data_IF_333449283859
#
_entry.id   IF_333449283859
#
_cell.length_a   1.000
_cell.length_b   1.000
_cell.length_c   1.000
_cell.angle_alpha   90.00
_cell.angle_beta   90.00
_cell.angle_gamma   90.00
#
_symmetry.space_group_name_H-M   'P 1'
#
loop_
_entity.id
_entity.type
_entity.pdbx_description
1 polymer ?
#
# COMPACT_ATOMS: atom_id res chain seq x y z
N UNK A 1 35.25 25.42 -27.67
CA UNK A 1 34.31 25.86 -26.78
C UNK A 1 32.87 25.05 -26.73
N UNK A 2 32.10 24.48 -25.82
CA UNK A 2 30.70 23.41 -25.93
C UNK A 2 31.20 22.11 -25.79
N UNK A 3 31.49 21.65 -24.44
CA UNK A 3 31.33 20.20 -24.20
C UNK A 3 30.70 20.60 -22.46
N UNK A 4 29.86 21.43 -22.19
CA UNK A 4 29.24 21.07 -20.96
C UNK A 4 27.77 20.56 -21.17
N UNK A 5 27.28 19.61 -21.46
CA UNK A 5 25.39 19.34 -20.74
C UNK A 5 25.69 17.94 -20.72
N UNK A 6 26.37 16.81 -20.52
CA UNK A 6 26.51 15.42 -19.94
C UNK A 6 26.30 14.76 -18.74
N UNK A 7 26.64 16.26 -17.87
CA UNK A 7 26.38 15.65 -16.21
C UNK A 7 25.12 15.96 -15.62
N UNK A 8 24.07 16.50 -16.42
CA UNK A 8 23.07 16.76 -15.74
C UNK A 8 21.98 15.68 -15.74
N UNK A 9 22.16 14.56 -16.49
CA UNK A 9 21.00 13.36 -17.05
C UNK A 9 21.47 12.28 -16.30
N UNK A 10 22.58 12.09 -15.22
CA UNK A 10 22.94 11.16 -14.46
C UNK A 10 22.27 11.39 -13.16
N UNK A 11 22.10 13.22 -12.76
CA UNK A 11 21.35 13.09 -11.29
C UNK A 11 19.87 12.72 -11.20
N UNK A 12 19.56 12.56 -12.36
CA UNK A 12 17.39 12.51 -12.54
C UNK A 12 17.82 11.05 -11.73
N UNK A 13 18.49 9.54 -12.08
CA UNK A 13 18.66 8.47 -11.74
C UNK A 13 19.37 8.45 -10.42
N UNK A 14 19.29 8.86 -9.55
CA UNK A 14 19.65 8.87 -8.62
C UNK A 14 18.30 8.70 -7.57
N UNK A 15 16.88 9.21 -8.01
CA UNK A 15 16.02 9.26 -7.35
C UNK A 15 15.31 8.11 -7.25
N UNK A 16 15.48 7.13 -7.65
CA UNK A 16 15.07 5.83 -8.49
C UNK A 16 15.06 4.78 -7.37
N UNK A 17 16.30 4.88 -6.32
CA UNK A 17 16.65 4.37 -4.93
C UNK A 17 15.40 4.97 -3.83
N UNK A 18 14.42 5.14 -3.98
CA UNK A 18 13.48 4.57 -3.07
C UNK A 18 13.31 3.91 -2.08
N UNK A 19 14.44 3.54 -1.14
CA UNK A 19 14.32 2.08 -0.52
C UNK A 19 12.90 1.23 -0.01
N UNK A 20 12.23 0.64 -1.12
CA UNK A 20 11.35 0.03 -0.53
C UNK A 20 11.56 -1.64 0.53
N UNK A 21 12.45 -0.95 1.50
CA UNK A 21 13.19 -2.14 1.77
C UNK A 21 12.11 -2.64 3.02
N UNK A 22 10.99 -2.56 2.86
CA UNK A 22 9.96 -3.14 4.50
C UNK A 22 9.24 -4.12 4.29
N UNK A 23 9.32 -4.68 2.82
CA UNK A 23 8.19 -5.82 2.72
C UNK A 23 6.76 -5.23 2.67
N UNK A 24 5.53 -6.02 2.47
CA UNK A 24 3.99 -5.66 1.88
C UNK A 24 3.75 -4.34 3.20
N UNK A 25 3.91 -4.56 4.39
CA UNK A 25 3.77 -3.64 5.42
C UNK A 25 4.41 -1.87 5.24
N UNK A 26 5.03 -2.23 5.07
CA UNK A 26 6.19 -1.22 4.59
C UNK A 26 6.12 -0.48 3.23
N UNK A 27 5.59 -1.04 2.48
CA UNK A 27 4.61 -0.70 0.88
C UNK A 27 3.75 0.47 1.47
N UNK A 28 2.65 -0.03 1.70
CA UNK A 28 1.82 0.44 2.67
C UNK A 28 1.86 1.34 3.47
N UNK A 29 2.74 1.64 4.27
CA UNK A 29 3.40 2.66 5.00
C UNK A 29 4.08 3.91 3.79
N UNK A 30 4.70 3.54 3.22
CA UNK A 30 5.08 4.38 2.03
C UNK A 30 4.06 4.89 1.10
N UNK A 31 2.98 3.95 0.83
CA UNK A 31 1.97 4.69 0.50
C UNK A 31 1.21 5.81 1.21
N UNK A 32 0.94 5.67 2.06
CA UNK A 32 0.12 7.05 3.45
C UNK A 32 1.44 8.08 3.38
N UNK A 33 2.44 7.88 3.42
CA UNK A 33 3.87 9.19 3.08
C UNK A 33 3.93 9.87 1.75
N UNK A 34 3.73 8.60 1.12
CA UNK A 34 3.17 9.55 -0.24
C UNK A 34 2.32 10.68 -0.17
N UNK A 35 1.03 10.16 0.15
CA UNK A 35 0.02 10.88 0.31
C UNK A 35 0.19 12.13 0.97
N UNK A 36 0.45 12.55 2.12
CA UNK A 36 0.73 13.38 2.95
C UNK A 36 1.44 14.34 2.52
N UNK A 37 2.56 14.07 1.48
CA UNK A 37 3.66 14.47 0.61
C UNK A 37 3.24 14.88 -0.58
N UNK A 38 1.95 14.76 -1.23
CA UNK A 38 1.50 15.19 -2.62
C UNK A 38 2.18 14.19 -3.46
N UNK A 39 2.34 13.21 -3.55
CA UNK A 39 3.78 12.41 -4.27
C UNK A 39 2.42 11.59 -5.00
N UNK A 40 1.77 11.86 -5.78
CA UNK A 40 0.54 11.29 -6.81
C UNK A 40 1.33 9.85 -8.04
N UNK A 41 2.70 10.38 -8.07
CA UNK A 41 3.58 9.81 -9.07
C UNK A 41 3.73 8.28 -8.09
N UNK A 42 4.15 8.12 -6.93
CA UNK A 42 4.54 6.78 -6.28
C UNK A 42 3.31 6.41 -5.87
N UNK A 43 1.80 7.06 -5.51
CA UNK A 43 0.59 6.22 -5.65
C UNK A 43 0.10 5.52 -6.43
N UNK A 44 -0.07 6.53 -7.91
CA UNK A 44 -0.08 5.92 -9.13
C UNK A 44 0.88 4.31 -9.80
N UNK A 45 1.70 4.80 -8.96
CA UNK A 45 2.86 3.50 -9.09
C UNK A 45 2.76 1.89 -8.46
N UNK A 46 2.35 2.46 -7.22
CA UNK A 46 1.53 1.58 -6.22
C UNK A 46 0.42 0.63 -6.43
N UNK A 47 -0.29 1.56 -6.97
CA UNK A 47 -1.91 0.88 -7.72
C UNK A 47 -1.78 0.40 -9.02
N UNK A 48 -0.35 0.83 -9.93
CA UNK A 48 -1.43 0.08 -11.48
C UNK A 48 -1.07 -1.49 -11.79
N UNK A 49 -1.29 -2.28 -10.25
CA UNK A 49 -1.36 -3.44 -10.99
C UNK A 49 -2.97 -3.99 -10.49
N UNK A 50 -3.67 -2.88 -9.41
CA UNK A 50 -5.07 -3.12 -9.17
C UNK A 50 -5.70 -2.59 -10.42
N UNK A 51 -6.73 -3.91 -11.04
CA UNK A 51 -8.01 -3.85 -11.73
C UNK A 51 -8.97 -2.67 -11.77
N UNK A 52 -9.23 -2.23 -10.76
CA UNK A 52 -10.36 -1.07 -10.19
C UNK A 52 -9.23 0.55 -10.52
N UNK A 53 -8.17 0.18 -10.61
CA UNK A 53 -7.55 2.05 -9.99
C UNK A 53 -7.95 2.26 -11.37
N UNK A 54 -8.29 3.93 -11.59
CA UNK A 54 -8.36 5.27 -12.10
C UNK A 54 -7.60 6.24 -11.72
N UNK A 55 -6.48 6.11 -12.56
CA UNK A 55 -5.35 7.74 -12.21
C UNK A 55 -6.53 8.67 -12.47
N UNK A 56 -7.67 9.02 -13.16
CA UNK A 56 -8.63 9.62 -12.93
C UNK A 56 -9.13 10.21 -11.52
N UNK A 57 -9.20 9.88 -10.41
CA UNK A 57 -9.57 9.15 -8.94
C UNK A 57 -8.22 9.80 -8.08
N UNK A 58 -6.79 9.44 -9.10
CA UNK A 58 -5.84 9.78 -8.02
C UNK A 58 -6.00 10.89 -6.91
N UNK A 59 -6.59 11.98 -7.18
CA UNK A 59 -6.76 13.06 -6.60
C UNK A 59 -7.27 12.80 -4.84
N UNK A 60 -8.82 12.37 -5.20
CA UNK A 60 -9.59 12.31 -4.26
C UNK A 60 -8.98 10.77 -3.85
N UNK A 61 -8.12 9.85 -4.19
CA UNK A 61 -7.19 8.65 -3.20
C UNK A 61 -6.34 9.68 -2.96
N UNK A 62 -5.65 10.34 -2.96
CA UNK A 62 -4.11 11.00 -2.37
C UNK A 62 -4.99 11.72 -0.97
N UNK A 63 -6.01 12.29 -1.61
CA UNK A 63 -6.92 13.37 -0.27
C UNK A 63 -7.40 12.09 0.88
N UNK A 64 -7.84 10.83 0.59
CA UNK A 64 -8.65 10.40 1.56
C UNK A 64 -7.52 9.72 2.01
N UNK A 65 -6.26 8.92 2.04
CA UNK A 65 -5.13 8.56 2.22
C UNK A 65 -4.26 9.58 3.14
N UNK A 66 -4.88 11.04 2.96
CA UNK A 66 -3.72 11.96 3.26
C UNK A 66 -4.79 12.22 4.89
N UNK A 67 -6.11 12.57 4.58
CA UNK A 67 -6.87 12.32 5.70
C UNK A 67 -6.88 11.16 6.40
N UNK A 68 -6.67 9.94 6.41
CA UNK A 68 -6.36 8.81 7.11
C UNK A 68 -4.93 9.00 8.13
N UNK A 69 -4.28 9.22 7.64
CA UNK A 69 -2.88 10.05 8.14
C UNK A 69 -3.08 10.63 9.49
N UNK A 70 -3.67 12.04 9.16
CA UNK A 70 -4.25 12.94 9.99
C UNK A 70 -5.45 12.75 11.25
N UNK A 71 -6.49 11.93 10.23
CA UNK A 71 -7.39 11.50 12.00
C UNK A 71 -6.48 10.08 13.25
N UNK A 72 -5.12 9.67 12.41
CA UNK A 72 -4.44 8.96 13.06
C UNK A 72 -3.19 9.84 14.35
N UNK A 73 -3.14 11.29 14.15
CA UNK A 73 -2.25 11.84 14.44
C UNK A 73 -0.92 11.54 14.07
N UNK A 74 -0.96 11.69 12.87
CA UNK A 74 0.53 11.28 12.26
C UNK A 74 0.79 9.89 12.07
N UNK A 75 1.36 9.51 10.83
CA UNK A 75 2.34 8.03 10.03
C UNK A 75 2.49 7.80 11.03
N UNK A 76 3.47 8.23 12.22
CA UNK A 76 4.24 6.97 13.29
C UNK A 76 3.01 6.24 14.41
N UNK A 77 2.09 7.20 14.39
CA UNK A 77 0.83 6.46 15.16
C UNK A 77 -0.16 5.74 14.54
N UNK A 78 -0.12 5.32 13.04
CA UNK A 78 -0.58 4.44 12.58
C UNK A 78 -0.31 2.88 12.93
N UNK A 79 -1.28 2.29 12.83
CA UNK A 79 -1.02 0.63 13.35
C UNK A 79 -0.82 0.06 11.92
N UNK A 80 -0.15 -0.01 11.29
CA UNK A 80 -0.26 -0.96 10.00
C UNK A 80 0.71 -2.22 10.37
N UNK A 81 0.33 -3.57 10.05
CA UNK A 81 0.33 -4.88 9.80
C UNK A 81 0.62 -5.69 9.09
N UNK A 82 1.67 -6.57 8.80
CA UNK A 82 1.46 -7.76 7.51
C UNK A 82 0.82 -8.36 8.87
N UNK A 83 -0.11 -9.00 7.79
CA UNK A 83 -1.27 -9.94 8.70
C UNK A 83 -0.67 -11.37 8.11
N UNK A 84 0.04 -12.61 8.87
CA UNK A 84 0.32 -13.25 7.90
C UNK A 84 -0.71 -15.08 7.93
N UNK A 85 -0.89 -14.94 6.76
CA UNK A 85 -1.51 -16.47 6.33
C UNK A 85 -1.66 -17.29 7.18
N UNK A 86 -0.75 -17.73 8.09
CA UNK A 86 -0.39 -18.71 9.05
C UNK A 86 -1.81 -18.29 10.24
N UNK A 87 -2.13 -16.90 10.23
CA UNK A 87 -3.00 -16.54 11.40
C UNK A 87 -4.38 -16.33 10.68
N UNK A 88 -4.65 -16.26 9.53
CA UNK A 88 -5.96 -16.46 9.22
C UNK A 88 -6.97 -18.21 9.05
N UNK A 89 -7.90 -18.23 9.37
CA UNK A 89 -8.37 -19.29 9.24
C UNK A 89 -8.36 -19.65 7.68
N UNK A 90 -8.88 -21.28 7.82
CA UNK A 90 -8.75 -22.25 6.12
C UNK A 90 -9.59 -21.61 5.27
N UNK A 91 -10.71 -21.09 5.79
CA UNK A 91 -12.24 -20.70 4.73
C UNK A 91 -10.80 -18.96 4.05
N UNK A 92 -11.00 -18.10 4.97
CA UNK A 92 -10.21 -16.73 4.85
C UNK A 92 -9.06 -17.30 3.42
N UNK A 93 -8.11 -17.95 4.01
CA UNK A 93 -7.05 -18.28 2.93
C UNK A 93 -7.80 -18.91 1.79
N UNK A 94 -8.37 -20.04 1.82
CA UNK A 94 -8.94 -20.05 0.71
C UNK A 94 -9.71 -19.56 -0.09
N UNK A 95 -10.37 -18.29 0.24
CA UNK A 95 -11.14 -17.29 -0.33
C UNK A 95 -10.08 -16.37 -1.09
N UNK A 96 -9.32 -16.22 -0.05
CA UNK A 96 -8.22 -15.24 -0.75
C UNK A 96 -7.34 -15.59 -1.92
N UNK A 97 -6.86 -17.07 -1.65
CA UNK A 97 -6.13 -17.96 -2.86
C UNK A 97 -7.19 -17.70 -4.38
N UNK A 98 -8.36 -18.27 -3.64
CA UNK A 98 -9.35 -18.41 -5.35
C UNK A 98 -9.46 -16.83 -6.44
N UNK A 99 -9.62 -15.47 -5.27
CA UNK A 99 -9.71 -14.24 -6.00
C UNK A 99 -8.06 -13.50 -6.20
N UNK A 100 -6.91 -13.77 -5.43
CA UNK A 100 -6.06 -13.31 -5.55
C UNK A 100 -4.52 -13.84 -5.79
N UNK A 101 -5.12 -15.08 -6.36
CA UNK A 101 -3.89 -16.40 -6.81
C UNK A 101 -3.19 -16.70 -5.45
N UNK A 102 -2.49 -17.52 -5.11
CA UNK A 102 -1.62 -18.11 -4.11
C UNK A 102 -0.67 -17.21 -3.22
N UNK A 103 -0.18 -15.98 -4.08
CA UNK A 103 0.52 -14.79 -3.79
C UNK A 103 0.44 -13.83 -3.77
N UNK A 104 -0.38 -13.65 -2.78
CA UNK A 104 -0.87 -12.69 -1.89
C UNK A 104 -0.67 -12.03 -0.80
N UNK A 105 -0.28 -10.88 -0.36
CA UNK A 105 -0.09 -10.41 0.91
C UNK A 105 -1.26 -9.66 1.47
N UNK A 106 -1.36 -9.65 2.86
CA UNK A 106 -2.75 -8.95 3.20
C UNK A 106 -1.99 -7.94 4.64
N UNK A 107 -1.73 -6.82 4.63
CA UNK A 107 -1.87 -5.56 5.63
C UNK A 107 -2.93 -4.74 6.09
N UNK A 108 -3.15 -4.85 7.21
CA UNK A 108 -4.42 -4.06 7.54
C UNK A 108 -4.19 -2.82 8.74
N UNK A 109 -4.65 -2.10 8.53
CA UNK A 109 -4.25 -0.90 8.95
C UNK A 109 -5.46 0.11 9.92
N UNK A 110 -5.28 -0.05 11.37
CA UNK A 110 -6.46 0.41 12.12
C UNK A 110 -7.11 1.40 11.98
N UNK A 111 -8.15 2.33 11.83
CA UNK A 111 -8.90 3.25 11.39
C UNK A 111 -9.20 4.17 12.40
N UNK A 112 -9.54 3.21 13.02
CA UNK A 112 -10.07 3.64 14.14
C UNK A 112 -10.23 2.03 15.68
N UNK A 113 -11.30 2.40 16.29
CA UNK A 113 -11.29 1.45 17.59
C UNK A 113 -11.91 0.05 16.91
N UNK A 114 -12.88 0.42 15.63
CA UNK A 114 -14.17 -0.73 15.50
C UNK A 114 -14.08 -1.21 14.05
N UNK A 115 -12.94 0.24 13.00
CA UNK A 115 -13.33 -0.57 11.77
C UNK A 115 -11.75 -0.39 11.54
N UNK A 116 -11.10 -1.50 10.44
CA UNK A 116 -9.99 -1.64 9.83
C UNK A 116 -10.23 -1.62 8.29
N UNK A 117 -8.77 -1.05 8.01
CA UNK A 117 -8.53 -1.18 6.43
C UNK A 117 -8.07 -2.07 5.89
N UNK A 118 -8.10 -2.94 5.25
CA UNK A 118 -6.96 -4.50 5.02
C UNK A 118 -6.78 -4.17 3.45
N UNK A 119 -5.06 -3.46 3.47
CA UNK A 119 -5.00 -3.76 1.96
C UNK A 119 -4.10 -5.20 1.62
N UNK A 120 -4.79 -5.66 0.19
CA UNK A 120 -3.82 -6.90 -0.70
C UNK A 120 -2.99 -6.49 -1.61
N UNK A 121 -1.71 -6.80 -1.13
CA UNK A 121 -0.68 -6.51 -2.33
C UNK A 121 -0.33 -7.55 -3.26
N UNK A 122 0.28 -7.70 -4.28
CA UNK A 122 1.10 -8.94 -4.87
C UNK A 122 2.29 -8.28 -5.20
N UNK A 123 3.52 -9.49 -4.70
CA UNK A 123 4.46 -8.84 -4.73
C UNK A 123 5.06 -9.40 -6.45
N UNK A 124 5.80 -8.55 -7.14
CA UNK A 124 5.80 -8.58 -8.26
C UNK A 124 7.81 -7.82 -8.58
N UNK A 125 8.81 -8.96 -8.85
CA UNK A 125 9.72 -8.54 -8.85
C UNK A 125 10.88 -7.65 -7.90
N UNK A 126 9.57 -8.44 -6.78
CA UNK A 126 10.43 -7.76 -5.34
C UNK A 126 10.05 -6.35 -5.34
N UNK A 127 9.07 -6.18 -5.33
CA UNK A 127 8.59 -4.86 -5.13
C UNK A 127 6.76 -4.74 -5.29
N UNK A 128 6.45 -4.40 -4.00
CA UNK A 128 4.87 -4.54 -3.98
C UNK A 128 3.78 -3.52 -4.08
N UNK A 129 3.23 -3.95 -4.79
CA UNK A 129 1.64 -3.64 -5.55
C UNK A 129 0.85 -3.36 -4.74
N UNK A 130 -0.09 -2.61 -4.35
CA UNK A 130 -1.75 -2.46 -4.41
C UNK A 130 -2.73 -3.30 -5.88
N UNK A 131 -3.60 -4.43 -4.56
CA UNK A 131 -3.97 -4.77 -5.99
C UNK A 131 -5.60 -5.03 -5.57
N UNK A 132 -5.72 -4.71 -4.46
CA UNK A 132 -7.34 -4.46 -3.35
C UNK A 132 -7.24 -3.73 -2.14
N UNK A 133 -8.54 -3.51 -1.82
CA UNK A 133 -8.47 -2.43 -0.76
C UNK A 133 -10.09 -2.62 0.06
N UNK A 134 -10.77 -2.96 1.14
CA UNK A 134 -11.63 -2.52 1.89
C UNK A 134 -11.30 -2.86 3.08
N UNK A 135 -12.42 -1.77 3.71
CA UNK A 135 -12.73 -1.75 4.94
C UNK A 135 -13.64 -2.90 5.43
N UNK A 136 -13.44 -3.40 6.59
CA UNK A 136 -13.77 -4.30 7.83
C UNK A 136 -14.62 -3.83 9.14
N UNK A 137 -15.38 -3.96 9.27
CA UNK A 137 -15.74 -4.39 10.88
C UNK A 137 -14.39 -4.90 11.57
N UNK A 138 -14.04 -4.87 12.66
CA UNK A 138 -13.21 -5.44 13.72
C UNK A 138 -13.87 -7.35 13.83
N UNK A 139 -15.05 -7.10 14.17
CA UNK A 139 -16.09 -8.08 14.28
C UNK A 139 -15.52 -9.46 13.51
N UNK A 140 -16.05 -8.59 11.95
CA UNK A 140 -16.39 -9.55 10.96
C UNK A 140 -14.51 -9.86 10.32
N UNK A 141 -13.57 -9.20 10.38
CA UNK A 141 -12.25 -9.33 9.94
C UNK A 141 -11.51 -10.01 11.02
N UNK A 142 -12.20 -10.18 12.80
CA UNK A 142 -11.75 -11.04 13.71
C UNK A 142 -12.25 -12.71 13.30
N UNK A 143 -14.15 -12.73 12.87
CA UNK A 143 -14.12 -14.28 11.72
C UNK A 143 -13.02 -14.67 11.30
N UNK A 144 -12.20 -13.79 10.39
CA UNK A 144 -11.26 -14.24 9.26
C UNK A 144 -9.92 -14.94 10.10
N UNK A 145 -9.50 -15.34 11.70
CA UNK A 145 -8.83 -14.91 12.59
C UNK A 145 -9.09 -16.49 12.59
N UNK A 146 -7.54 -17.06 13.22
CA UNK A 146 -7.49 -18.82 14.18
C UNK A 146 -8.07 -18.49 15.03
#
# INVERSE_FOLDING_TARGET
MKKRFTALFLFILLFLSGCMGGGAAGAVEGMYKAAINGNGEQIDQIFSQADEYDSYYLDDLIDELASNVMDQDGIDNMKIKEIKRNMLNKAAVEDLDNEFDSNWNLVGVQLDKDYLYVWVLKEVSGNYFIVYGEDFDQEEFEEMLK
#
